data_IF_889275289777
#
_entry.id   IF_889275289777
#
_cell.length_a   1.000
_cell.length_b   1.000
_cell.length_c   1.000
_cell.angle_alpha   90.00
_cell.angle_beta   90.00
_cell.angle_gamma   90.00
#
_symmetry.space_group_name_H-M   'P 1'
#
loop_
_entity.id
_entity.type
_entity.pdbx_description
1 polymer ?
#
# COMPACT_ATOMS: atom_id res chain seq x y z
N UNK A 1 -38.54 -20.76 -7.58
CA UNK A 1 -36.84 -20.69 -8.05
C UNK A 1 -36.81 -20.88 -9.01
N UNK A 2 -35.42 -20.35 -9.77
CA UNK A 2 -35.12 -19.97 -10.96
C UNK A 2 -34.43 -21.39 -11.32
N UNK A 3 -34.75 -22.42 -12.06
CA UNK A 3 -33.87 -23.64 -12.42
C UNK A 3 -32.59 -23.46 -12.88
N UNK A 4 -31.73 -24.27 -12.41
CA UNK A 4 -30.28 -24.05 -12.62
C UNK A 4 -29.72 -24.92 -13.61
N UNK A 5 -29.67 -24.36 -14.81
CA UNK A 5 -28.98 -24.51 -15.99
C UNK A 5 -27.62 -25.36 -15.80
N UNK A 6 -26.74 -24.55 -15.27
CA UNK A 6 -25.04 -25.03 -15.24
C UNK A 6 -24.14 -24.93 -13.68
N UNK A 7 -23.72 -25.73 -13.41
CA UNK A 7 -22.86 -25.66 -12.00
C UNK A 7 -21.70 -25.94 -12.46
N UNK A 8 -20.43 -24.83 -12.64
CA UNK A 8 -19.31 -24.51 -13.28
C UNK A 8 -18.48 -25.08 -12.02
N UNK A 9 -17.01 -25.85 -12.24
CA UNK A 9 -16.37 -26.51 -11.51
C UNK A 9 -16.01 -25.53 -10.12
N UNK A 10 -16.07 -25.87 -8.70
CA UNK A 10 -16.00 -25.30 -7.61
C UNK A 10 -13.88 -24.68 -7.88
N UNK A 11 -13.73 -23.14 -7.57
CA UNK A 11 -12.38 -22.98 -7.56
C UNK A 11 -12.07 -22.31 -6.00
N UNK A 12 -11.60 -22.95 -5.36
CA UNK A 12 -11.68 -22.87 -3.60
C UNK A 12 -12.94 -22.29 -3.42
N UNK A 13 -13.28 -21.93 -2.67
CA UNK A 13 -14.31 -21.36 -2.02
C UNK A 13 -15.60 -20.42 -2.85
N UNK A 14 -15.43 -20.86 -3.58
CA UNK A 14 -16.50 -20.29 -4.81
C UNK A 14 -16.83 -21.11 -5.88
N UNK A 15 -18.36 -20.87 -5.65
CA UNK A 15 -18.75 -21.65 -7.46
C UNK A 15 -19.59 -20.80 -8.22
N UNK A 16 -19.39 -20.77 -9.43
CA UNK A 16 -20.38 -20.25 -10.34
C UNK A 16 -21.28 -20.62 -10.71
N UNK A 17 -22.66 -20.17 -11.00
CA UNK A 17 -23.91 -20.89 -11.74
C UNK A 17 -24.48 -19.90 -12.46
N UNK A 18 -25.06 -21.09 -13.60
CA UNK A 18 -25.96 -20.19 -14.43
C UNK A 18 -27.44 -21.05 -14.55
N UNK A 19 -27.83 -19.90 -14.46
CA UNK A 19 -29.81 -20.29 -14.01
C UNK A 19 -30.52 -19.84 -15.96
N UNK A 20 -31.48 -20.34 -16.38
CA UNK A 20 -32.13 -20.38 -16.99
C UNK A 20 -32.96 -18.65 -17.43
N UNK A 21 -32.89 -18.08 -16.79
CA UNK A 21 -33.77 -16.95 -16.86
C UNK A 21 -32.98 -15.55 -15.82
N UNK A 22 -33.04 -14.99 -16.40
CA UNK A 22 -32.42 -13.37 -15.90
C UNK A 22 -33.26 -13.38 -14.57
N UNK A 23 -32.61 -13.20 -13.72
CA UNK A 23 -33.33 -12.71 -12.21
C UNK A 23 -32.63 -11.60 -11.09
N UNK A 24 -33.12 -10.44 -10.92
CA UNK A 24 -32.41 -9.53 -9.99
C UNK A 24 -31.79 -10.03 -8.70
N UNK A 25 -30.77 -9.75 -8.36
CA UNK A 25 -30.32 -10.04 -6.80
C UNK A 25 -29.09 -9.04 -6.24
N UNK A 26 -29.41 -8.53 -5.04
CA UNK A 26 -28.07 -8.05 -4.56
C UNK A 26 -27.02 -8.63 -4.17
N UNK A 27 -25.85 -7.92 -4.83
CA UNK A 27 -24.28 -8.39 -4.59
C UNK A 27 -24.05 -8.73 -3.29
N UNK A 28 -23.51 -9.70 -2.96
CA UNK A 28 -23.29 -9.95 -0.92
C UNK A 28 -21.73 -8.46 -1.25
N UNK A 29 -21.16 -8.96 -2.15
CA UNK A 29 -19.78 -8.18 -2.37
C UNK A 29 -19.94 -6.59 -2.14
N UNK A 30 -20.34 -6.67 -3.42
CA UNK A 30 -20.49 -5.09 -3.68
C UNK A 30 -21.62 -4.21 -3.41
N UNK A 31 -22.47 -4.89 -3.05
CA UNK A 31 -23.98 -4.23 -2.81
C UNK A 31 -25.05 -3.29 -3.83
N UNK A 32 -24.65 -3.93 -4.79
CA UNK A 32 -24.82 -3.13 -6.39
C UNK A 32 -26.07 -4.73 -6.76
N UNK A 33 -27.20 -3.81 -6.79
CA UNK A 33 -28.05 -4.80 -7.74
C UNK A 33 -28.09 -5.14 -8.85
N UNK A 34 -28.14 -6.40 -9.59
CA UNK A 34 -27.94 -6.88 -10.66
C UNK A 34 -29.27 -7.70 -11.37
N UNK A 35 -29.45 -7.71 -12.14
CA UNK A 35 -30.09 -8.59 -12.95
C UNK A 35 -28.96 -9.55 -14.09
N UNK A 36 -29.23 -11.14 -13.89
CA UNK A 36 -28.25 -11.77 -14.50
C UNK A 36 -28.60 -13.07 -13.86
N UNK A 37 -28.24 -13.90 -15.41
CA UNK A 37 -28.44 -15.14 -15.53
C UNK A 37 -27.36 -15.90 -14.82
N UNK A 38 -26.06 -15.49 -14.81
CA UNK A 38 -24.60 -16.07 -13.68
C UNK A 38 -24.94 -15.13 -12.59
N UNK A 39 -24.57 -16.24 -11.51
CA UNK A 39 -24.64 -15.65 -10.40
C UNK A 39 -23.27 -16.51 -9.69
N UNK A 40 -22.55 -16.17 -8.79
CA UNK A 40 -21.28 -16.93 -8.18
C UNK A 40 -22.02 -17.01 -6.68
N UNK A 41 -22.07 -18.32 -6.33
CA UNK A 41 -22.07 -18.80 -4.70
C UNK A 41 -21.01 -18.38 -4.04
N UNK A 42 -20.23 -17.84 -2.75
CA UNK A 42 -19.53 -17.75 -2.00
C UNK A 42 -19.72 -18.76 -0.82
N UNK A 43 -19.35 -19.61 -0.62
CA UNK A 43 -19.49 -20.73 -0.21
C UNK A 43 -18.51 -20.16 1.61
N UNK A 44 -18.99 -19.21 2.58
CA UNK A 44 -18.61 -19.26 4.02
C UNK A 44 -19.79 -20.07 4.95
N UNK A 45 -19.66 -19.92 5.67
CA UNK A 45 -20.20 -20.21 6.96
C UNK A 45 -21.53 -19.66 6.82
N UNK A 46 -22.11 -19.13 5.89
CA UNK A 46 -23.45 -18.78 5.42
C UNK A 46 -23.32 -18.07 4.01
N UNK A 47 -23.68 -19.54 3.07
CA UNK A 47 -23.86 -19.15 1.84
C UNK A 47 -23.89 -17.91 0.96
N UNK A 48 -23.58 -17.44 0.64
CA UNK A 48 -23.48 -16.06 -0.02
C UNK A 48 -23.42 -15.61 -1.73
N UNK A 49 -24.21 -14.72 -2.54
CA UNK A 49 -24.86 -14.89 -3.22
C UNK A 49 -24.08 -13.41 -3.93
N UNK A 50 -22.85 -13.81 -4.57
CA UNK A 50 -22.30 -12.45 -5.31
C UNK A 50 -22.28 -12.43 -7.16
N UNK A 51 -22.12 -11.73 -7.73
CA UNK A 51 -21.92 -11.40 -9.27
C UNK A 51 -20.89 -11.39 -9.24
N UNK A 52 -20.82 -12.21 -11.01
CA UNK A 52 -19.59 -12.26 -12.03
C UNK A 52 -18.29 -11.61 -11.76
N UNK A 53 -18.39 -10.09 -11.91
CA UNK A 53 -17.67 -9.60 -11.41
C UNK A 53 -16.83 -9.42 -9.97
N UNK A 54 -17.31 -10.01 -9.39
CA UNK A 54 -16.88 -9.90 -7.51
C UNK A 54 -16.51 -11.21 -7.36
N UNK A 55 -17.23 -12.16 -8.25
CA UNK A 55 -16.33 -13.81 -8.23
C UNK A 55 -14.87 -13.65 -9.12
N UNK A 56 -14.93 -12.97 -10.19
CA UNK A 56 -13.86 -12.52 -10.97
C UNK A 56 -12.25 -11.54 -9.93
N UNK A 57 -13.00 -11.04 -9.33
CA UNK A 57 -12.01 -9.96 -8.52
C UNK A 57 -11.50 -11.27 -7.64
N UNK A 58 -11.90 -11.51 -7.11
CA UNK A 58 -11.97 -12.88 -5.99
C UNK A 58 -10.92 -13.81 -6.52
N UNK A 59 -11.22 -14.21 -7.62
CA UNK A 59 -10.54 -15.21 -8.41
C UNK A 59 -9.02 -14.79 -8.79
N UNK A 60 -9.09 -13.34 -8.95
CA UNK A 60 -7.54 -12.65 -9.55
C UNK A 60 -6.70 -12.16 -8.01
N UNK A 61 -7.49 -11.85 -6.97
CA UNK A 61 -6.98 -11.52 -6.18
C UNK A 61 -6.20 -12.81 -5.34
N UNK A 62 -7.26 -13.62 -5.02
CA UNK A 62 -6.23 -15.44 -5.11
C UNK A 62 -5.38 -15.69 -6.06
N UNK A 63 -5.30 -15.51 -6.95
CA UNK A 63 -4.27 -16.00 -8.00
C UNK A 63 -2.74 -14.75 -7.78
N UNK A 64 -3.09 -13.74 -7.65
CA UNK A 64 -1.75 -12.32 -7.39
C UNK A 64 -1.42 -12.87 -5.91
N UNK A 65 -2.01 -13.84 -4.64
CA UNK A 65 -1.92 -14.11 -3.03
C UNK A 65 -1.11 -15.07 -3.25
N UNK A 66 -1.31 -16.38 -4.24
CA UNK A 66 -0.69 -17.41 -4.45
C UNK A 66 0.90 -17.81 -5.65
N UNK A 67 1.05 -16.18 -5.70
CA UNK A 67 1.94 -16.43 -6.79
C UNK A 67 3.54 -16.89 -5.35
N UNK A 68 4.43 -16.91 -5.95
CA UNK A 68 5.70 -17.54 -5.37
C UNK A 68 6.78 -16.02 -6.00
N UNK A 69 6.12 -15.01 -5.82
CA UNK A 69 6.87 -13.76 -5.82
C UNK A 69 7.34 -12.67 -4.23
N UNK A 70 8.05 -11.82 -5.04
CA UNK A 70 8.19 -10.93 -3.91
C UNK A 70 6.60 -10.65 -2.74
N UNK A 71 6.30 -9.84 -2.13
CA UNK A 71 5.28 -9.36 -1.69
C UNK A 71 5.30 -8.21 -1.27
N UNK A 72 6.52 -7.34 -1.96
CA UNK A 72 5.97 -6.02 -2.52
C UNK A 72 5.40 -6.14 -3.54
N UNK A 73 5.78 -7.02 -4.87
CA UNK A 73 5.50 -7.11 -6.37
C UNK A 73 3.65 -7.79 -6.11
N UNK A 74 3.41 -8.35 -5.27
CA UNK A 74 1.91 -9.02 -5.11
C UNK A 74 1.27 -7.94 -4.41
N UNK A 75 2.11 -6.85 -3.46
CA UNK A 75 0.99 -5.42 -3.16
C UNK A 75 1.38 -4.50 -4.29
N UNK A 76 1.76 -4.57 -5.55
CA UNK A 76 1.38 -3.78 -6.46
C UNK A 76 0.02 -4.34 -7.16
N UNK A 77 0.44 -5.59 -7.82
CA UNK A 77 -0.57 -6.60 -8.17
C UNK A 77 -2.14 -5.97 -7.69
N UNK A 78 -2.15 -6.37 -6.55
CA UNK A 78 -3.41 -5.78 -5.78
C UNK A 78 -3.96 -4.50 -5.54
N UNK A 79 -2.75 -3.89 -5.90
CA UNK A 79 -3.30 -1.95 -5.84
C UNK A 79 -3.71 -2.01 -7.25
N UNK A 80 -3.00 -2.45 -8.35
CA UNK A 80 -3.46 -2.59 -9.64
C UNK A 80 -5.28 -3.35 -10.01
N UNK A 81 -5.23 -4.10 -9.43
CA UNK A 81 -6.82 -4.79 -9.35
C UNK A 81 -7.59 -4.14 -8.42
N UNK A 82 -7.01 -3.31 -7.41
CA UNK A 82 -8.00 -2.66 -6.61
C UNK A 82 -8.41 -1.07 -7.43
N UNK A 83 -7.81 -0.66 -8.12
CA UNK A 83 -8.08 0.46 -8.78
C UNK A 83 -9.30 0.46 -10.03
N UNK A 84 -9.01 -0.83 -10.18
CA UNK A 84 -10.16 -1.44 -11.25
C UNK A 84 -11.46 -1.44 -10.58
N UNK A 85 -11.74 -1.66 -9.61
CA UNK A 85 -12.65 -1.46 -8.66
C UNK A 85 -13.44 0.14 -7.96
N UNK A 86 -12.41 1.03 -8.14
CA UNK A 86 -13.05 2.16 -7.38
C UNK A 86 -12.62 3.48 -8.50
N UNK A 87 -13.39 4.12 -9.03
CA UNK A 87 -13.20 5.53 -9.48
C UNK A 87 -12.57 6.52 -8.93
N UNK A 88 -11.90 6.84 -9.92
CA UNK A 88 -11.07 8.46 -9.41
C UNK A 88 -12.06 8.96 -8.80
N UNK A 89 -13.09 9.27 -9.09
CA UNK A 89 -14.41 9.74 -8.07
C UNK A 89 -14.77 9.05 -6.91
N UNK A 90 -14.99 8.43 -6.71
CA UNK A 90 -15.66 7.35 -5.50
C UNK A 90 -14.14 8.14 -4.49
N UNK A 91 -13.20 7.16 -4.83
CA UNK A 91 -11.91 7.66 -4.00
C UNK A 91 -11.81 9.36 -4.00
N UNK A 92 -11.83 10.33 -4.50
CA UNK A 92 -12.35 11.66 -4.20
C UNK A 92 -12.85 11.93 -3.23
N UNK A 93 -14.55 11.44 -3.42
CA UNK A 93 -15.20 12.00 -2.55
C UNK A 93 -15.02 11.31 -1.05
N UNK A 94 -14.42 10.17 -1.08
CA UNK A 94 -14.61 9.44 0.40
C UNK A 94 -13.11 10.01 0.75
N UNK A 95 -12.40 10.82 0.46
CA UNK A 95 -11.08 11.35 0.52
C UNK A 95 -11.50 12.69 1.27
N UNK A 96 -12.32 13.32 0.66
CA UNK A 96 -12.79 14.70 1.09
C UNK A 96 -13.70 14.71 2.52
N UNK A 97 -14.15 13.58 2.09
CA UNK A 97 -14.98 13.12 4.28
C UNK A 97 -13.94 13.08 4.98
N UNK A 98 -12.59 12.34 4.92
CA UNK A 98 -11.19 12.59 5.76
C UNK A 98 -10.46 13.63 5.87
N UNK A 99 -10.63 14.27 4.73
CA UNK A 99 -9.78 16.05 5.12
C UNK A 99 -10.41 16.93 5.73
N UNK A 100 -11.27 17.14 6.31
CA UNK A 100 -12.45 17.51 7.41
C UNK A 100 -12.13 16.94 8.39
N UNK A 101 -11.78 15.50 8.58
CA UNK A 101 -11.77 15.03 10.01
C UNK A 101 -10.00 15.26 10.29
N UNK A 102 -8.97 15.70 9.24
CA UNK A 102 -7.64 15.62 9.55
C UNK A 102 -6.90 17.16 8.90
N UNK A 103 -7.39 17.82 8.87
CA UNK A 103 -7.50 19.31 8.49
C UNK A 103 -6.15 19.84 8.27
N UNK A 104 -5.45 19.70 9.69
CA UNK A 104 -4.21 20.71 9.56
C UNK A 104 -2.68 19.79 9.06
N UNK A 105 -3.09 18.57 8.35
CA UNK A 105 -1.91 17.74 7.71
C UNK A 105 -2.09 17.42 6.59
N UNK A 106 -3.77 17.28 6.08
CA UNK A 106 -4.11 16.88 4.73
C UNK A 106 -3.67 17.46 3.74
N UNK A 107 -3.60 18.92 3.55
CA UNK A 107 -3.34 19.91 2.78
C UNK A 107 -1.32 19.80 2.27
N UNK A 108 -0.88 18.86 3.37
CA UNK A 108 0.72 18.75 2.42
C UNK A 108 0.66 17.51 2.16
N UNK A 109 -0.41 16.66 1.92
CA UNK A 109 -0.57 15.30 1.27
C UNK A 109 -0.68 15.25 -0.42
N UNK A 110 0.53 14.44 -1.10
CA UNK A 110 0.57 14.33 -2.41
C UNK A 110 -1.10 14.02 -2.72
N UNK A 111 -1.51 14.11 -4.58
CA UNK A 111 -2.60 14.11 -4.47
C UNK A 111 -2.38 12.61 -4.93
N UNK A 112 -2.05 11.81 -5.16
CA UNK A 112 -1.69 10.31 -4.74
C UNK A 112 -1.77 9.70 -3.55
N UNK A 113 -1.08 10.14 -2.94
CA UNK A 113 -1.28 9.87 -1.63
C UNK A 113 -2.73 10.32 -0.95
N UNK A 114 -3.35 11.03 -1.04
CA UNK A 114 -5.14 11.27 -0.97
C UNK A 114 -5.83 10.49 -1.76
N UNK A 115 -5.67 10.02 -3.23
CA UNK A 115 -6.51 8.86 -3.79
C UNK A 115 -5.86 7.67 -2.91
N UNK A 116 -5.11 6.86 -2.25
CA UNK A 116 -4.80 5.92 -1.88
C UNK A 116 -5.62 6.01 -0.58
N UNK A 117 -5.75 6.63 0.51
CA UNK A 117 -6.53 7.26 1.05
C UNK A 117 -8.45 6.65 1.18
N UNK A 118 -8.59 7.51 0.01
CA UNK A 118 -9.76 8.07 -1.02
C UNK A 118 -10.50 6.56 -0.98
N UNK A 119 -9.72 5.81 -1.76
CA UNK A 119 -10.13 4.07 -2.05
C UNK A 119 -9.72 3.22 -0.78
N UNK A 120 -8.95 3.12 -0.69
CA UNK A 120 -8.81 2.48 0.73
C UNK A 120 -10.33 2.57 1.89
N UNK A 121 -11.05 4.03 1.84
CA UNK A 121 -11.92 4.27 2.84
C UNK A 121 -13.12 3.84 2.30
N UNK A 122 -13.39 4.69 0.60
CA UNK A 122 -14.49 3.79 0.17
C UNK A 122 -14.63 2.48 0.37
N UNK A 123 -13.85 1.58 -0.13
CA UNK A 123 -13.53 0.01 0.31
C UNK A 123 -14.29 0.09 1.92
N UNK A 124 -13.24 0.63 2.51
CA UNK A 124 -13.79 0.21 4.08
C UNK A 124 -15.39 0.68 4.65
N UNK A 125 -15.66 1.16 3.72
CA UNK A 125 -17.30 2.19 3.70
C UNK A 125 -18.76 0.77 3.42
N UNK A 126 -17.82 0.23 2.47
CA UNK A 126 -18.95 -0.77 1.77
C UNK A 126 -18.53 -2.53 2.60
N UNK A 127 -17.64 -2.80 3.32
CA UNK A 127 -17.27 -3.83 4.07
C UNK A 127 -17.17 -3.61 5.27
N UNK A 128 -17.87 -2.26 6.16
CA UNK A 128 -17.67 -2.47 7.63
C UNK A 128 -18.66 -3.46 8.08
N UNK A 129 -19.71 -3.52 7.78
CA UNK A 129 -20.68 -5.15 8.16
C UNK A 129 -20.41 -6.43 7.89
N UNK A 130 -19.43 -6.55 7.63
CA UNK A 130 -19.23 -7.79 6.78
C UNK A 130 -17.59 -8.11 7.19
N UNK A 131 -17.86 -8.69 8.43
CA UNK A 131 -16.70 -8.64 8.74
C UNK A 131 -15.60 -10.20 8.37
N UNK A 132 -16.88 -10.57 7.37
CA UNK A 132 -16.03 -12.09 6.54
C UNK A 132 -15.22 -11.69 5.35
N UNK A 133 -15.32 -10.65 4.93
CA UNK A 133 -14.57 -10.06 3.71
C UNK A 133 -13.16 -9.99 4.15
N UNK A 134 -12.43 -9.87 3.11
CA UNK A 134 -10.81 -9.66 3.01
C UNK A 134 -10.55 -8.59 2.87
N UNK A 135 -10.50 -7.80 4.01
CA UNK A 135 -9.74 -6.48 4.29
C UNK A 135 -7.97 -5.95 3.62
N UNK A 136 -7.62 -7.54 3.22
CA UNK A 136 -6.17 -6.60 2.37
C UNK A 136 -6.07 -5.75 1.28
N UNK A 137 -7.12 -6.00 0.29
CA UNK A 137 -6.81 -4.29 -0.50
C UNK A 137 -7.40 -2.58 0.02
N UNK A 138 -7.77 -3.34 0.71
CA UNK A 138 -7.88 -1.03 1.87
C UNK A 138 -6.73 -1.40 2.49
N UNK A 139 -6.00 -2.40 3.00
CA UNK A 139 -4.78 -2.56 3.86
C UNK A 139 -3.60 -2.09 2.93
N UNK A 140 -3.67 -2.70 1.72
CA UNK A 140 -2.61 -2.13 0.92
C UNK A 140 -2.75 -0.62 0.29
N UNK A 141 -4.04 -0.02 -0.29
CA UNK A 141 -4.04 1.44 -0.16
C UNK A 141 -3.62 1.94 0.85
N UNK A 142 -4.16 1.90 2.04
CA UNK A 142 -3.41 2.42 3.15
C UNK A 142 -1.96 2.34 3.35
N UNK A 143 -1.13 1.22 3.51
CA UNK A 143 0.33 1.38 3.42
C UNK A 143 0.36 2.12 1.96
N UNK A 144 0.51 2.17 0.74
CA UNK A 144 0.88 2.56 -0.21
C UNK A 144 0.36 4.30 -0.49
N UNK A 145 -0.37 4.93 0.79
CA UNK A 145 -0.60 6.41 0.80
C UNK A 145 1.16 6.65 1.87
N UNK A 146 1.09 5.72 2.79
CA UNK A 146 2.21 6.19 3.17
C UNK A 146 3.93 5.85 2.49
N UNK A 147 3.95 4.98 1.53
CA UNK A 147 5.39 4.90 0.27
C UNK A 147 5.37 5.76 -0.20
N UNK A 148 4.04 6.54 -0.76
CA UNK A 148 4.01 7.13 -1.95
C UNK A 148 4.32 8.82 -0.79
N UNK A 149 4.06 8.77 0.23
CA UNK A 149 4.52 9.97 1.24
C UNK A 149 5.73 9.74 1.49
N UNK A 150 6.70 9.12 1.45
CA UNK A 150 7.58 9.09 1.54
C UNK A 150 8.92 8.57 0.86
N UNK A 151 8.37 8.98 -0.41
CA UNK A 151 8.84 8.50 -1.79
C UNK A 151 9.16 10.01 -2.27
N UNK A 152 7.85 10.76 -1.90
CA UNK A 152 7.64 12.03 -2.38
C UNK A 152 8.12 13.24 -1.15
N UNK A 153 8.02 13.02 0.15
CA UNK A 153 8.99 13.70 1.43
C UNK A 153 10.35 14.18 1.28
N UNK A 154 10.46 12.76 1.01
CA UNK A 154 12.09 12.27 1.74
C UNK A 154 13.29 11.88 0.13
N UNK A 155 12.28 11.21 0.07
CA UNK A 155 13.26 10.10 -0.78
C UNK A 155 14.02 11.08 -2.59
N UNK A 156 12.96 12.00 -3.01
CA UNK A 156 12.49 12.48 -4.21
C UNK A 156 13.22 13.92 -4.00
N UNK A 157 13.71 14.37 -2.70
CA UNK A 157 13.69 15.59 -2.22
C UNK A 157 15.61 15.06 -2.18
N UNK A 158 15.76 14.08 -1.61
CA UNK A 158 17.16 13.37 -1.45
C UNK A 158 17.78 13.12 -2.98
N UNK A 159 17.12 12.83 -3.75
CA UNK A 159 17.63 12.45 -5.33
C UNK A 159 17.92 13.87 -5.80
N UNK A 160 17.15 15.02 -5.54
CA UNK A 160 16.85 16.35 -6.60
C UNK A 160 18.68 16.89 -5.51
N UNK A 161 18.64 16.94 -4.64
CA UNK A 161 20.08 16.98 -3.86
C UNK A 161 20.97 16.28 -4.22
N UNK A 162 21.11 15.14 -4.31
CA UNK A 162 22.05 14.80 -5.02
C UNK A 162 22.19 14.91 -6.55
N UNK A 163 21.64 15.52 -7.27
CA UNK A 163 21.59 15.94 -8.66
C UNK A 163 22.31 17.36 -8.72
N UNK A 164 22.21 18.01 -7.56
CA UNK A 164 22.83 19.34 -7.55
C UNK A 164 24.30 19.35 -7.10
N UNK A 165 25.13 17.89 -6.42
CA UNK A 165 26.39 17.79 -6.08
C UNK A 165 27.24 17.54 -7.14
N UNK A 166 28.46 17.90 -6.91
CA UNK A 166 29.61 17.44 -7.91
C UNK A 166 29.83 16.32 -7.39
N UNK A 167 30.37 15.19 -8.19
CA UNK A 167 30.97 13.62 -7.87
C UNK A 167 31.48 13.14 -8.86
N UNK A 168 32.44 12.28 -8.71
CA UNK A 168 32.50 11.42 -9.87
C UNK A 168 32.22 10.00 -9.87
N UNK A 169 32.30 9.66 -11.06
CA UNK A 169 31.30 7.95 -11.38
C UNK A 169 32.06 6.88 -10.67
N UNK A 170 33.72 7.37 -10.03
CA UNK A 170 34.25 6.26 -9.04
C UNK A 170 33.28 6.64 -7.51
N UNK A 171 33.25 7.45 -7.14
CA UNK A 171 32.81 7.76 -6.09
C UNK A 171 31.48 6.91 -6.18
N UNK A 172 30.36 7.21 -7.05
CA UNK A 172 29.05 6.90 -7.26
C UNK A 172 29.41 5.50 -7.72
N UNK A 173 30.06 4.74 -8.30
CA UNK A 173 29.80 3.44 -8.89
C UNK A 173 30.14 2.49 -7.04
N UNK A 174 31.56 3.00 -6.36
CA UNK A 174 30.79 2.19 -4.51
C UNK A 174 30.31 2.47 -4.19
N UNK A 175 29.68 3.63 -3.77
CA UNK A 175 28.09 3.43 -3.38
C UNK A 175 27.03 3.04 -4.18
N UNK A 176 26.85 2.22 -5.05
CA UNK A 176 25.82 1.95 -5.88
C UNK A 176 26.28 0.24 -5.93
N UNK A 177 27.28 0.25 -5.50
CA UNK A 177 27.92 -1.75 -5.57
C UNK A 177 27.52 -2.19 -3.82
N UNK A 178 27.13 -0.96 -3.00
CA UNK A 178 27.00 -1.36 -1.39
C UNK A 178 26.08 -2.34 -1.39
N UNK A 179 26.25 -3.19 -0.56
CA UNK A 179 25.07 -4.17 -0.23
C UNK A 179 23.86 -3.55 0.69
N UNK A 180 23.95 -2.73 1.59
CA UNK A 180 23.04 -2.37 2.62
C UNK A 180 22.59 -1.08 1.83
N UNK A 181 23.23 0.05 1.20
CA UNK A 181 21.98 1.20 0.78
C UNK A 181 22.31 0.87 -0.67
N UNK A 182 22.94 0.45 -1.68
CA UNK A 182 23.34 0.59 -2.35
C UNK A 182 22.68 0.97 -3.75
N UNK A 183 21.31 0.25 -3.45
CA UNK A 183 19.77 0.07 -3.99
C UNK A 183 19.36 1.78 -3.65
N UNK A 184 19.41 2.75 -2.81
CA UNK A 184 18.90 3.66 -2.58
C UNK A 184 20.22 4.64 -3.28
N UNK A 185 21.48 4.29 -3.23
CA UNK A 185 21.62 5.11 -4.29
C UNK A 185 21.96 5.01 -5.43
N UNK A 186 21.49 3.92 -6.13
CA UNK A 186 21.24 3.77 -7.63
C UNK A 186 20.02 4.48 -7.91
N UNK A 187 19.03 4.80 -7.10
CA UNK A 187 18.09 5.36 -7.84
C UNK A 187 18.49 7.25 -7.61
N UNK A 188 18.90 7.72 -6.72
CA UNK A 188 19.51 8.70 -5.81
C UNK A 188 20.21 9.55 -7.38
N UNK A 189 21.17 8.82 -7.42
CA UNK A 189 22.30 8.83 -8.42
C UNK A 189 21.87 8.98 -9.57
N UNK A 190 20.36 8.21 -10.31
CA UNK A 190 19.59 7.70 -12.05
C UNK A 190 20.01 6.87 -11.98
N UNK A 191 20.46 5.87 -11.54
CA UNK A 191 21.06 4.47 -12.13
C UNK A 191 20.09 3.77 -12.02
N UNK A 192 19.14 3.84 -12.11
CA UNK A 192 17.77 2.88 -11.38
C UNK A 192 16.84 3.88 -11.54
N UNK A 193 15.45 3.60 -12.61
CA UNK A 193 14.26 4.39 -12.93
C UNK A 193 13.66 4.06 -11.06
N UNK A 194 13.37 3.17 -10.92
CA UNK A 194 12.24 2.46 -10.07
C UNK A 194 12.85 2.43 -8.51
N UNK A 195 11.55 3.37 -8.12
CA UNK A 195 11.84 3.94 -6.74
C UNK A 195 12.23 2.79 -5.20
N UNK A 196 12.62 2.61 -4.48
CA UNK A 196 13.06 1.99 -3.53
C UNK A 196 12.04 1.59 -2.78
N UNK A 197 11.88 0.33 -2.52
CA UNK A 197 11.10 0.34 -1.12
C UNK A 197 10.77 0.58 0.08
N UNK A 198 9.51 0.84 0.83
CA UNK A 198 10.00 1.00 2.18
C UNK A 198 11.38 0.45 3.28
N UNK A 199 10.99 -1.28 3.02
CA UNK A 199 12.28 -1.73 3.68
C UNK A 199 13.66 -1.18 3.62
N UNK A 200 14.08 -0.81 2.01
CA UNK A 200 15.24 -0.70 1.82
C UNK A 200 15.62 1.10 1.98
N UNK A 201 15.03 2.13 2.20
CA UNK A 201 14.89 3.24 3.06
C UNK A 201 14.93 2.86 4.41
N UNK A 202 14.21 2.07 5.07
CA UNK A 202 14.70 1.65 6.39
C UNK A 202 15.57 1.02 6.83
N UNK A 203 15.88 -0.04 5.99
CA UNK A 203 17.50 -0.67 6.13
C UNK A 203 18.58 0.41 5.47
N UNK A 204 18.63 1.36 4.83
CA UNK A 204 19.28 2.89 4.26
C UNK A 204 19.53 3.11 5.94
N UNK A 205 18.56 3.77 6.28
CA UNK A 205 18.88 4.33 7.54
C UNK A 205 19.32 3.90 8.89
N UNK A 206 19.10 2.72 9.15
CA UNK A 206 19.80 1.53 9.88
C UNK A 206 21.10 1.86 9.68
N UNK A 207 21.61 1.41 8.57
CA UNK A 207 22.93 1.83 8.14
C UNK A 207 23.53 2.99 8.44
N UNK A 208 22.59 4.16 7.88
CA UNK A 208 23.38 5.60 8.43
C UNK A 208 23.54 5.77 9.90
N UNK A 209 22.47 5.40 10.59
CA UNK A 209 22.66 5.57 11.92
C UNK A 209 23.85 4.85 12.55
N UNK A 210 24.31 3.53 12.35
CA UNK A 210 25.15 2.69 12.89
C UNK A 210 26.63 2.98 12.16
N UNK A 211 26.60 3.46 10.99
CA UNK A 211 28.12 3.40 10.33
C UNK A 211 28.69 4.53 10.28
N UNK A 212 28.94 5.10 11.03
CA UNK A 212 29.97 6.54 11.32
C UNK A 212 31.01 6.91 10.12
N UNK A 213 31.61 5.63 10.23
CA UNK A 213 32.82 5.23 9.43
C UNK A 213 32.68 5.80 7.92
N UNK A 214 31.58 4.91 7.99
CA UNK A 214 31.29 4.87 6.25
C UNK A 214 30.85 6.12 5.73
N UNK A 215 30.49 7.04 6.84
CA UNK A 215 29.68 8.33 6.35
C UNK A 215 30.85 9.32 5.79
N UNK A 216 32.43 9.11 6.56
CA UNK A 216 33.24 10.04 5.95
C UNK A 216 34.14 9.45 4.47
N UNK A 217 33.64 8.21 4.29
CA UNK A 217 34.08 7.71 2.98
C UNK A 217 32.64 7.71 1.57
N UNK A 218 31.70 7.45 1.70
CA UNK A 218 30.53 8.02 1.06
C UNK A 218 29.88 8.59 0.96
N UNK A 219 29.98 9.24 -0.47
CA UNK A 219 29.37 10.26 -1.01
C UNK A 219 28.00 10.25 -0.81
N UNK A 220 27.18 9.21 -0.90
CA UNK A 220 25.57 8.97 -0.82
C UNK A 220 25.70 9.19 1.25
N UNK A 221 26.23 8.83 1.29
CA UNK A 221 25.65 8.90 3.15
C UNK A 221 25.94 10.10 3.26
N UNK A 222 27.36 11.15 3.04
CA UNK A 222 27.23 12.51 3.10
C UNK A 222 26.08 13.38 2.19
N UNK A 223 25.91 13.30 1.54
CA UNK A 223 24.26 13.08 1.21
C UNK A 223 22.79 13.75 1.83
N UNK A 224 23.31 12.10 2.32
CA UNK A 224 21.92 11.78 3.18
C UNK A 224 21.90 12.46 4.54
N UNK A 225 23.12 12.43 5.04
CA UNK A 225 23.52 13.68 6.16
C UNK A 225 22.51 14.54 6.10
N UNK A 226 23.12 15.43 4.88
CA UNK A 226 23.03 16.72 4.85
C UNK A 226 21.15 17.00 4.85
N UNK A 227 21.23 16.16 3.70
CA UNK A 227 19.26 15.90 3.84
C UNK A 227 18.46 15.94 4.88
N UNK A 228 18.60 14.73 5.84
CA UNK A 228 18.33 14.41 7.21
C UNK A 228 18.53 15.42 8.05
N UNK A 229 19.81 16.03 7.95
CA UNK A 229 19.55 17.26 8.93
C UNK A 229 19.13 19.00 8.25
N UNK A 230 18.76 18.35 7.35
CA UNK A 230 17.38 19.61 6.47
C UNK A 230 16.35 19.52 6.97
N UNK A 231 15.81 18.64 7.26
CA UNK A 231 14.48 17.90 7.30
C UNK A 231 13.77 18.63 8.87
N UNK A 232 13.01 18.69 9.12
CA UNK A 232 12.33 19.75 10.47
C UNK A 232 11.98 18.93 12.09
N UNK A 233 12.29 17.86 11.65
CA UNK A 233 12.44 16.54 12.62
C UNK A 233 13.77 15.77 12.48
N UNK A 234 14.68 15.78 12.54
CA UNK A 234 15.62 15.07 12.65
C UNK A 234 15.56 13.58 13.62
N UNK A 235 15.39 13.82 15.03
CA UNK A 235 14.93 12.78 15.38
C UNK A 235 14.10 11.57 14.84
N UNK A 236 13.17 11.88 14.21
CA UNK A 236 12.24 11.37 13.29
C UNK A 236 13.08 10.04 12.74
N UNK A 237 14.24 10.54 11.82
CA UNK A 237 14.79 9.69 11.43
C UNK A 237 16.07 8.86 11.48
N UNK A 238 16.29 9.53 12.73
CA UNK A 238 17.87 9.10 13.40
C UNK A 238 17.62 8.36 14.74
N UNK A 239 16.40 8.24 15.27
CA UNK A 239 15.68 7.62 16.32
C UNK A 239 15.16 6.20 15.56
N UNK A 240 16.12 5.15 16.30
CA UNK A 240 15.71 3.72 15.22
C UNK A 240 13.94 3.40 15.83
N UNK A 241 13.58 3.82 17.02
CA UNK A 241 11.96 3.91 17.29
C UNK A 241 11.41 4.26 16.78
N UNK A 242 11.62 4.97 15.75
CA UNK A 242 10.41 6.19 15.50
C UNK A 242 10.21 5.83 13.86
N UNK A 243 11.31 6.59 12.41
CA UNK A 243 10.34 6.08 11.39
C UNK A 243 10.91 4.99 11.06
N UNK A 244 12.11 4.04 11.65
CA UNK A 244 12.78 2.70 11.03
C UNK A 244 11.50 1.82 11.76
N UNK A 245 11.29 1.50 13.15
CA UNK A 245 10.60 0.36 13.68
C UNK A 245 9.22 0.87 13.47
N UNK A 246 8.85 1.98 13.44
CA UNK A 246 7.39 2.30 12.54
C UNK A 246 7.70 1.27 11.02
N UNK A 247 8.08 1.71 10.32
CA UNK A 247 7.84 0.94 8.61
C UNK A 247 7.96 -0.66 9.01
N UNK A 248 8.96 -0.97 9.64
CA UNK A 248 8.87 -2.38 10.08
C UNK A 248 7.74 -2.83 10.29
N UNK A 249 7.31 -2.05 11.85
CA UNK A 249 5.49 -2.66 12.27
C UNK A 249 4.63 -2.38 10.93
N UNK A 250 4.90 -1.68 10.21
CA UNK A 250 4.01 -1.30 8.90
C UNK A 250 4.23 -2.09 8.11
N UNK A 251 5.24 -3.00 7.71
CA UNK A 251 6.03 -3.80 6.29
C UNK A 251 5.05 -5.05 6.80
N UNK A 252 5.43 -5.31 8.13
CA UNK A 252 5.71 -6.80 8.77
C UNK A 252 4.18 -7.64 9.45
N UNK A 253 3.37 -5.95 9.46
CA UNK A 253 1.88 -6.78 10.42
C UNK A 253 1.47 -6.27 9.29
N UNK A 254 1.35 -5.20 8.36
CA UNK A 254 0.12 -5.54 7.89
C UNK A 254 0.03 -5.23 6.47
N UNK A 255 1.55 -5.04 5.18
CA UNK A 255 1.49 -5.30 3.59
C UNK A 255 2.01 -6.73 3.71
N UNK A 256 2.88 -6.68 4.10
CA UNK A 256 3.25 -8.08 3.71
C UNK A 256 1.99 -8.86 3.82
N UNK A 257 1.80 -9.46 5.41
CA UNK A 257 0.67 -10.01 5.66
C UNK A 257 -0.76 -9.87 4.54
N UNK A 258 -1.08 -8.65 3.59
CA UNK A 258 -2.11 -8.42 2.93
C UNK A 258 -1.86 -9.16 1.71
N UNK A 259 -0.65 -9.24 1.51
CA UNK A 259 0.09 -9.90 0.06
C UNK A 259 -0.18 -11.53 0.36
N UNK A 260 0.22 -12.33 1.23
CA UNK A 260 -0.16 -12.99 1.60
C UNK A 260 -1.22 -13.86 1.47
N UNK A 261 -1.34 -15.53 1.20
CA UNK A 261 -2.49 -16.06 0.91
C UNK A 261 -3.75 -16.24 1.84
N UNK A 262 -3.47 -15.51 3.21
CA UNK A 262 -4.64 -15.30 4.08
C UNK A 262 -5.45 -14.21 3.64
N UNK A 263 -6.84 -14.21 4.25
CA UNK A 263 -7.12 -12.85 4.54
C UNK A 263 -6.94 -12.61 5.43
N UNK A 264 -7.31 -11.35 5.57
CA UNK A 264 -6.63 -10.20 6.63
C UNK A 264 -8.32 -9.75 7.37
N UNK A 265 -8.55 -9.89 8.37
CA UNK A 265 -10.18 -8.94 9.35
C UNK A 265 -9.81 -7.84 9.51
N UNK A 266 -10.88 -7.71 9.33
CA UNK A 266 -11.79 -5.95 9.68
C UNK A 266 -11.03 -5.28 10.77
N UNK A 267 -10.30 -5.88 11.93
CA UNK A 267 -9.91 -5.42 12.75
C UNK A 267 -8.44 -4.92 12.09
N UNK A 268 -7.45 -5.72 11.53
CA UNK A 268 -6.57 -5.51 10.98
C UNK A 268 -6.16 -3.89 9.97
N UNK A 269 -7.41 -3.58 9.15
CA UNK A 269 -7.27 -2.70 8.89
C UNK A 269 -7.69 -1.34 9.48
N UNK A 270 -8.59 -1.50 10.85
CA UNK A 270 -8.89 -0.44 11.67
C UNK A 270 -7.90 -0.28 12.92
N UNK A 271 -6.74 -0.63 13.00
CA UNK A 271 -5.42 -1.14 13.60
C UNK A 271 -4.23 -0.05 12.96
N UNK A 272 -4.17 -0.68 11.35
CA UNK A 272 -3.31 -0.14 10.47
C UNK A 272 -3.71 1.35 10.05
N UNK A 273 -5.12 1.54 10.27
CA UNK A 273 -5.52 2.66 9.71
C UNK A 273 -5.59 3.66 10.73
N UNK A 274 -5.77 3.61 11.77
CA UNK A 274 -5.24 4.36 13.48
C UNK A 274 -3.86 4.17 13.65
N UNK A 275 -2.97 3.36 13.13
CA UNK A 275 -1.62 3.28 13.04
C UNK A 275 -1.09 4.77 12.07
N UNK A 276 -1.77 4.50 10.98
CA UNK A 276 -1.27 5.67 9.88
C UNK A 276 -1.56 7.01 9.92
N UNK A 277 -3.25 6.93 10.18
CA UNK A 277 -3.71 8.40 10.01
C UNK A 277 -4.78 8.57 11.37
N UNK A 278 -4.33 7.93 12.54
CA UNK A 278 -4.95 8.26 13.68
C UNK A 278 -4.37 9.35 14.32
N UNK A 279 -4.75 10.44 15.55
CA UNK A 279 -4.33 11.31 16.18
C UNK A 279 -2.89 11.68 16.33
N UNK A 280 -2.08 10.17 16.30
CA UNK A 280 -1.27 10.48 16.52
C UNK A 280 -0.20 9.49 15.58
N UNK A 281 -0.97 9.92 14.05
CA UNK A 281 -0.46 8.61 12.93
C UNK A 281 1.03 8.89 12.26
N UNK A 282 1.64 7.89 11.58
CA UNK A 282 2.68 8.26 11.58
C UNK A 282 2.87 8.61 9.96
N UNK A 283 1.51 8.52 9.14
CA UNK A 283 1.50 9.44 7.92
C UNK A 283 1.90 11.41 8.34
N UNK A 284 1.88 11.62 9.33
CA UNK A 284 1.56 12.93 10.17
C UNK A 284 2.38 13.34 10.81
N UNK A 285 3.60 12.01 11.37
CA UNK A 285 4.95 12.52 11.60
C UNK A 285 5.77 12.58 10.46
N UNK A 286 5.58 11.77 9.63
CA UNK A 286 6.44 11.68 8.35
C UNK A 286 6.08 13.07 7.90
N UNK A 287 4.71 13.40 7.09
CA UNK A 287 4.68 15.00 7.00
C UNK A 287 5.29 15.93 7.33
N UNK A 288 5.42 15.85 8.69
CA UNK A 288 5.83 17.36 10.02
C UNK A 288 6.86 17.51 9.85
N UNK A 289 7.99 15.61 9.68
CA UNK A 289 9.14 16.01 9.66
C UNK A 289 9.82 16.23 8.09
N UNK A 290 9.19 15.97 6.91
CA UNK A 290 9.96 16.48 5.73
C UNK A 290 9.46 17.82 5.44
N UNK A 291 8.25 17.97 5.96
CA UNK A 291 7.78 19.32 5.57
C UNK A 291 8.40 20.68 5.58
#
# INVERSE_FOLDING_TARGET
MTPVIKRYPPRGNLQLIRYDRSAPFECWRCRKTKVSKIQAIANLERPRIICNACYGYLLSLAEIKAQDIEPWLKAEQIHDLTIKEVSAKQAAQAAEKHEKRCRQYWKFLSPKAKQFLGTAEFLYERMIDRADLDFSPPIIELVKSFEHQCLMGFVEPLKKRAMNESYTEREVSADCDDKDFGRMAKYVFGREIRPPELGVIAHTLVTFIHSKERILESKFLKILKVHIYSCRDVDYFLNPERFVAQVFKLTQSYRNPAAHVGSLPKLAFEECRTMLIGPSGILWQLVTATG
#
